data_IF_386002460059
#
_entry.id   IF_386002460059
#
_cell.length_a   1.000
_cell.length_b   1.000
_cell.length_c   1.000
_cell.angle_alpha   90.00
_cell.angle_beta   90.00
_cell.angle_gamma   90.00
#
_symmetry.space_group_name_H-M   'P 1'
#
loop_
_entity.id
_entity.type
_entity.pdbx_description
1 polymer ?
#
# COMPACT_ATOMS: atom_id res chain seq x y z
N UNK A 1 32.26 15.84 6.47
CA UNK A 1 31.93 14.74 6.67
C UNK A 1 30.10 15.32 6.56
N UNK A 2 29.26 15.55 5.84
CA UNK A 2 28.12 15.64 5.33
C UNK A 2 27.08 14.98 4.32
N UNK A 3 27.15 13.22 4.26
CA UNK A 3 26.98 12.88 3.63
C UNK A 3 25.33 13.40 3.02
N UNK A 4 25.25 13.18 1.69
CA UNK A 4 24.07 13.37 1.44
C UNK A 4 22.83 13.13 1.48
N UNK A 5 21.29 14.09 1.34
CA UNK A 5 20.14 13.76 2.08
C UNK A 5 19.60 13.06 0.39
N UNK A 6 20.09 11.99 0.45
CA UNK A 6 19.41 11.43 -0.86
C UNK A 6 17.52 10.89 -0.36
N UNK A 7 17.19 11.91 -0.87
CA UNK A 7 15.72 11.76 -1.05
C UNK A 7 14.95 10.73 -2.03
N UNK A 8 14.97 9.50 -1.47
CA UNK A 8 14.50 8.41 -2.80
C UNK A 8 13.47 8.86 -3.85
N UNK A 9 13.46 9.01 -5.25
CA UNK A 9 12.24 9.03 -5.82
C UNK A 9 11.58 8.36 -5.88
N UNK A 10 9.92 8.66 -6.12
CA UNK A 10 8.86 7.95 -6.06
C UNK A 10 9.01 6.57 -6.62
N UNK A 11 9.78 6.25 -7.75
CA UNK A 11 9.67 5.11 -8.37
C UNK A 11 10.54 4.78 -7.76
N UNK A 12 11.55 4.63 -6.56
CA UNK A 12 12.41 3.75 -5.63
C UNK A 12 11.64 3.18 -4.80
N UNK A 13 10.65 4.22 -4.42
CA UNK A 13 9.80 4.22 -3.20
C UNK A 13 8.94 2.89 -3.53
N UNK A 14 8.34 2.97 -5.08
CA UNK A 14 7.39 1.54 -5.70
C UNK A 14 7.88 0.75 -5.76
N UNK A 15 9.54 0.57 -5.79
CA UNK A 15 9.99 -0.26 -5.86
C UNK A 15 10.23 -1.19 -4.80
N UNK A 16 10.41 -0.34 -3.89
CA UNK A 16 10.84 -0.62 -2.48
C UNK A 16 8.99 -1.36 -1.83
N UNK A 17 8.30 -0.71 -1.91
CA UNK A 17 7.02 -1.30 -1.65
C UNK A 17 6.52 -2.54 -2.16
N UNK A 18 7.07 -2.75 -3.52
CA UNK A 18 6.78 -3.77 -4.00
C UNK A 18 7.49 -4.93 -3.79
N UNK A 19 8.30 -4.88 -3.74
CA UNK A 19 9.57 -6.03 -3.32
C UNK A 19 9.38 -6.26 -1.16
N UNK A 20 9.08 -5.38 -0.22
CA UNK A 20 9.18 -5.56 1.15
C UNK A 20 7.28 -5.85 1.43
N UNK A 21 6.42 -5.30 0.48
CA UNK A 21 4.94 -6.06 0.78
C UNK A 21 4.94 -7.60 1.00
N UNK A 22 4.11 -7.34 2.45
CA UNK A 22 3.62 -9.17 2.42
C UNK A 22 2.21 -9.43 1.85
N UNK A 23 1.83 -8.61 0.97
CA UNK A 23 0.63 -8.94 0.22
C UNK A 23 0.29 -10.38 -0.44
N UNK A 24 1.02 -11.30 -0.83
CA UNK A 24 1.20 -12.35 -1.23
C UNK A 24 0.75 -13.58 0.12
N UNK A 25 0.94 -13.29 1.01
CA UNK A 25 0.44 -13.87 3.15
C UNK A 25 -0.78 -13.54 3.23
N UNK A 26 -1.73 -12.59 2.77
CA UNK A 26 -2.62 -11.82 3.01
C UNK A 26 -3.67 -13.02 2.65
N UNK A 27 -5.28 -13.35 3.74
CA UNK A 27 -6.16 -13.87 3.46
C UNK A 27 -7.21 -13.52 2.37
N UNK A 28 -7.20 -12.38 2.43
CA UNK A 28 -7.65 -11.71 1.36
C UNK A 28 -7.03 -11.66 -0.41
N UNK A 29 -5.55 -11.97 -0.37
CA UNK A 29 -4.95 -11.69 -1.52
C UNK A 29 -5.61 -13.31 -2.28
N UNK A 30 -5.51 -13.07 -3.84
CA UNK A 30 -6.25 -14.02 -5.26
C UNK A 30 -4.89 -13.60 -6.26
N UNK A 31 -4.19 -14.73 -6.00
CA UNK A 31 -2.99 -14.81 -7.14
C UNK A 31 -3.70 -14.47 -8.79
N UNK A 32 -3.32 -13.76 -8.82
CA UNK A 32 -3.51 -12.94 -10.52
C UNK A 32 -2.36 -12.54 -11.33
N UNK A 33 -1.23 -12.69 -11.16
CA UNK A 33 -0.33 -11.85 -11.66
C UNK A 33 -0.21 -10.36 -11.17
N UNK A 34 -1.00 -10.12 -10.21
CA UNK A 34 -0.65 -8.50 -9.41
C UNK A 34 1.26 -8.91 -8.37
N UNK A 35 1.47 -7.92 -8.44
CA UNK A 35 2.92 -7.50 -7.38
C UNK A 35 2.82 -7.32 -5.72
N UNK A 36 1.41 -6.87 -5.72
CA UNK A 36 1.00 -6.03 -4.30
C UNK A 36 1.48 -5.16 -4.27
N UNK A 37 1.43 -4.45 -3.04
CA UNK A 37 2.02 -2.89 -2.51
C UNK A 37 1.22 -1.79 -2.81
N UNK A 38 0.39 -2.47 -2.70
CA UNK A 38 -1.66 -1.26 -3.08
C UNK A 38 -1.86 -0.15 -1.63
N UNK A 39 -0.86 -0.01 -1.48
CA UNK A 39 -0.72 0.48 -0.14
C UNK A 39 -0.07 2.02 -0.73
N UNK A 40 0.81 1.78 -1.63
CA UNK A 40 1.77 2.77 -2.08
C UNK A 40 1.04 3.67 -3.12
N UNK A 41 0.47 5.31 -3.04
CA UNK A 41 -0.03 5.82 -3.81
C UNK A 41 -0.22 5.56 -5.54
N UNK A 42 1.06 6.07 -5.67
CA UNK A 42 1.24 5.37 -7.33
C UNK A 42 0.64 4.41 -8.22
N UNK A 43 0.31 3.16 -6.98
CA UNK A 43 -0.37 1.61 -7.28
C UNK A 43 -1.87 1.74 -6.91
N UNK A 44 -2.24 1.37 -8.09
CA UNK A 44 -3.81 1.52 -7.72
C UNK A 44 -4.36 0.09 -7.22
N UNK A 45 -5.24 0.32 -6.56
CA UNK A 45 -6.03 -1.44 -5.72
C UNK A 45 -6.04 -2.22 -6.85
N UNK A 46 -6.03 -3.80 -6.09
CA UNK A 46 -6.19 -5.14 -6.75
C UNK A 46 -7.65 -5.01 -7.80
N UNK A 47 -7.36 -5.65 -8.96
CA UNK A 47 -8.44 -5.79 -9.77
C UNK A 47 -8.94 -7.09 -9.69
N UNK A 48 -8.56 -8.14 -9.00
CA UNK A 48 -8.63 -9.08 -8.20
C UNK A 48 -9.41 -9.74 -7.20
N UNK A 49 -8.90 -8.62 -6.18
CA UNK A 49 -9.01 -9.03 -4.90
C UNK A 49 -10.82 -8.15 -4.46
N UNK A 50 -11.91 -8.84 -4.81
CA UNK A 50 -13.21 -7.93 -4.82
C UNK A 50 -13.96 -8.62 -3.12
N UNK A 51 -13.48 -9.54 -2.49
CA UNK A 51 -13.68 -9.73 -1.20
C UNK A 51 -12.56 -9.92 0.27
N UNK A 52 -12.87 -9.03 1.29
CA UNK A 52 -12.24 -8.85 2.94
C UNK A 52 -12.29 -9.97 3.81
N UNK A 53 -11.10 -11.11 3.33
CA UNK A 53 -11.08 -12.24 4.27
C UNK A 53 -10.31 -12.21 5.05
N UNK A 54 -9.81 -10.71 5.00
CA UNK A 54 -8.82 -10.43 6.52
C UNK A 54 -7.13 -9.76 5.64
N UNK A 55 -6.49 -9.04 6.75
CA UNK A 55 -5.69 -7.90 6.79
C UNK A 55 -5.22 -8.22 7.48
N UNK A 56 -3.85 -8.31 7.37
CA UNK A 56 -2.22 -8.18 7.59
C UNK A 56 -1.53 -6.60 7.76
N UNK A 57 -1.82 -5.87 6.67
CA UNK A 57 -1.11 -5.07 6.42
C UNK A 57 -0.85 -4.16 7.64
N UNK A 58 -1.66 -4.03 9.23
CA UNK A 58 -1.30 -3.53 10.30
C UNK A 58 0.59 -4.23 10.32
N UNK A 59 0.77 -5.15 10.39
CA UNK A 59 2.02 -5.65 10.54
C UNK A 59 3.21 -6.26 9.61
N UNK A 60 2.65 -5.49 8.24
CA UNK A 60 3.52 -5.25 7.00
C UNK A 60 4.56 -4.02 7.36
N UNK A 61 5.98 -4.31 7.02
CA UNK A 61 6.99 -3.30 7.48
C UNK A 61 6.88 -2.05 6.99
N UNK A 62 6.37 -2.48 5.51
CA UNK A 62 5.80 -1.10 4.42
C UNK A 62 4.67 -0.31 5.03
N UNK A 63 3.74 -0.79 5.62
CA UNK A 63 2.60 0.19 6.74
C UNK A 63 3.44 0.96 7.87
N UNK A 64 3.96 -0.05 8.54
CA UNK A 64 4.63 1.12 9.64
C UNK A 64 6.28 1.72 9.51
N UNK A 65 6.51 1.30 8.19
CA UNK A 65 7.74 2.50 7.70
C UNK A 65 7.25 3.57 7.07
N UNK A 66 5.96 3.65 6.29
CA UNK A 66 5.17 4.89 5.76
C UNK A 66 4.26 5.50 7.01
N UNK A 67 4.02 4.90 7.96
CA UNK A 67 3.09 5.24 9.03
C UNK A 67 1.92 5.21 8.35
N UNK A 68 1.50 4.36 8.04
CA UNK A 68 -0.20 4.26 7.25
C UNK A 68 -1.03 3.20 8.15
N UNK A 69 -2.21 4.22 8.50
CA UNK A 69 -2.91 3.89 9.45
C UNK A 69 -4.42 2.99 8.85
N UNK A 70 -4.10 2.96 7.85
CA UNK A 70 -5.94 2.15 7.18
C UNK A 70 -5.52 0.97 6.97
N UNK A 71 -6.50 0.27 6.45
CA UNK A 71 -6.48 -1.50 5.99
C UNK A 71 -7.10 -1.32 4.70
N UNK A 72 -7.30 -2.80 4.15
CA UNK A 72 -7.45 -2.77 2.92
C UNK A 72 -7.09 -2.00 1.80
N UNK A 73 -6.10 -1.57 1.56
CA UNK A 73 -5.61 -1.12 0.34
C UNK A 73 -5.63 -1.70 -0.54
N UNK A 74 -5.54 -2.64 -0.87
CA UNK A 74 -6.01 -4.05 -2.07
C UNK A 74 -7.70 -3.50 -2.81
N UNK A 75 -8.64 -3.20 -2.04
CA UNK A 75 -9.82 -3.17 -2.30
C UNK A 75 -10.15 -1.55 -2.18
N UNK A 76 -9.72 -0.87 -0.84
CA UNK A 76 -9.99 0.36 -0.92
C UNK A 76 -9.46 1.41 -1.52
N UNK A 77 -8.12 0.92 -1.82
CA UNK A 77 -7.66 2.48 -2.35
C UNK A 77 -6.50 2.59 -1.57
N UNK A 78 -5.39 3.83 -1.87
CA UNK A 78 -4.06 3.81 -1.33
C UNK A 78 -4.90 4.59 -0.04
N UNK A 79 -4.02 5.30 0.77
CA UNK A 79 -3.82 6.12 1.46
C UNK A 79 -4.78 7.37 0.96
N UNK A 80 -3.97 8.31 0.13
CA UNK A 80 -4.50 8.97 -0.31
C UNK A 80 -6.03 9.08 -0.79
N UNK A 81 -6.29 7.92 -1.12
CA UNK A 81 -8.04 7.77 -1.72
C UNK A 81 -8.72 6.91 -0.10
N UNK A 82 -7.92 6.70 0.91
CA UNK A 82 -9.08 6.47 2.01
C UNK A 82 -9.44 8.22 2.77
N UNK A 83 -8.72 9.33 2.44
CA UNK A 83 -8.44 10.33 3.05
C UNK A 83 -9.76 11.41 2.05
N UNK A 84 -9.75 11.39 0.94
CA UNK A 84 -10.74 11.41 0.33
C UNK A 84 -11.98 12.08 0.74
N UNK A 85 -12.76 11.27 1.19
CA UNK A 85 -14.03 10.84 1.81
C UNK A 85 -14.02 11.60 3.09
N UNK A 86 -13.50 12.50 3.58
CA UNK A 86 -13.73 13.38 4.47
C UNK A 86 -13.53 14.71 4.14
N UNK A 87 -13.22 15.22 3.10
CA UNK A 87 -13.33 16.87 2.64
C UNK A 87 -14.73 16.70 1.61
N UNK A 88 -15.48 15.84 1.23
CA UNK A 88 -17.17 16.64 0.64
C UNK A 88 -17.60 16.64 2.16
N UNK A 89 -17.82 17.89 2.37
CA UNK A 89 -18.71 18.23 3.77
C UNK A 89 -18.34 19.91 3.68
N UNK A 90 -18.46 20.90 2.76
CA UNK A 90 -18.88 22.16 2.73
C UNK A 90 -19.46 22.57 1.18
#
# INVERSE_FOLDING_TARGET
MTEATHIPSIAEQEQMVTLMCICPDCPSWVECGEKGGFCFETIEKSRCINEEKGCICPSCPVANSMGLEYMYYCTRGSEKEHTKNFRSGT
#
